data_IF_126402762937
#
_entry.id   IF_126402762937
#
_cell.length_a   1.000
_cell.length_b   1.000
_cell.length_c   1.000
_cell.angle_alpha   90.00
_cell.angle_beta   90.00
_cell.angle_gamma   90.00
#
_symmetry.space_group_name_H-M   'P 1'
#
loop_
_entity.id
_entity.type
_entity.pdbx_description
1 polymer ?
#
# COMPACT_ATOMS: atom_id res chain seq x y z
N UNK A 1 -24.37 -7.70 -1.35
CA UNK A 1 -24.48 -7.01 -0.83
C UNK A 1 -24.90 -7.07 0.49
N UNK A 2 -23.52 -5.87 1.21
CA UNK A 2 -23.62 -5.73 2.74
C UNK A 2 -25.17 -5.22 3.51
N UNK A 3 -25.76 -5.41 3.03
CA UNK A 3 -27.47 -4.75 3.36
C UNK A 3 -28.45 -5.90 2.89
N UNK A 4 -28.24 -6.73 2.13
CA UNK A 4 -28.51 -8.15 1.79
C UNK A 4 -28.40 -8.72 2.96
N UNK A 5 -29.30 -9.69 4.06
CA UNK A 5 -29.18 -9.89 5.37
C UNK A 5 -28.65 -11.52 4.57
N UNK A 6 -29.38 -11.87 3.73
CA UNK A 6 -28.62 -13.08 2.77
C UNK A 6 -26.88 -13.76 2.76
N UNK A 7 -26.12 -12.79 2.48
CA UNK A 7 -25.55 -12.68 2.21
C UNK A 7 -23.94 -12.45 3.54
N UNK A 8 -25.00 -12.27 4.64
CA UNK A 8 -24.37 -12.07 5.94
C UNK A 8 -24.60 -13.31 7.02
N UNK A 9 -25.80 -13.90 6.54
CA UNK A 9 -26.06 -15.31 7.17
C UNK A 9 -25.14 -16.54 6.60
N UNK A 10 -25.15 -16.01 5.69
CA UNK A 10 -24.25 -17.21 4.62
C UNK A 10 -22.27 -16.76 4.68
N UNK A 11 -21.97 -16.08 5.77
CA UNK A 11 -20.54 -15.66 5.52
C UNK A 11 -19.96 -15.51 4.95
N UNK A 12 -20.28 -14.28 3.92
CA UNK A 12 -19.76 -14.16 2.84
C UNK A 12 -18.63 -12.92 3.34
N UNK A 13 -19.67 -11.74 4.25
CA UNK A 13 -18.95 -10.66 4.53
C UNK A 13 -18.55 -10.74 5.70
N UNK A 14 -17.26 -10.15 6.35
CA UNK A 14 -17.68 -10.00 7.61
C UNK A 14 -16.27 -8.52 8.18
N UNK A 15 -16.44 -8.25 9.65
CA UNK A 15 -16.06 -6.97 9.64
C UNK A 15 -14.65 -6.58 9.98
N UNK A 16 -13.84 -5.80 8.75
CA UNK A 16 -12.80 -5.65 9.41
C UNK A 16 -12.51 -4.46 10.21
N UNK A 17 -11.50 -4.71 10.90
CA UNK A 17 -11.26 -4.19 12.22
C UNK A 17 -10.18 -2.87 11.77
N UNK A 18 -9.75 -3.25 10.59
CA UNK A 18 -8.40 -2.30 10.37
C UNK A 18 -9.49 -1.04 9.01
N UNK A 19 -9.96 -1.33 8.76
CA UNK A 19 -10.43 -0.30 7.95
C UNK A 19 -12.44 0.08 8.13
N UNK A 20 -12.67 -0.42 9.61
CA UNK A 20 -13.87 -0.20 10.23
C UNK A 20 -15.44 -0.37 8.79
N UNK A 21 -14.89 -1.33 8.02
CA UNK A 21 -15.81 -1.60 7.75
C UNK A 21 -16.35 -3.07 6.56
N UNK A 22 -17.67 -3.66 6.60
CA UNK A 22 -17.62 -4.83 5.83
C UNK A 22 -17.11 -5.04 4.68
N UNK A 23 -15.98 -6.32 4.53
CA UNK A 23 -15.25 -6.79 3.07
C UNK A 23 -16.52 -8.18 3.07
N UNK A 24 -16.30 -7.96 1.73
CA UNK A 24 -16.37 -9.29 1.24
C UNK A 24 -15.30 -10.47 0.59
N UNK A 25 -15.05 -11.55 1.40
CA UNK A 25 -14.24 -12.43 1.60
C UNK A 25 -13.96 -13.22 0.46
N UNK A 26 -12.94 -14.32 0.58
CA UNK A 26 -12.47 -14.54 -0.69
C UNK A 26 -12.41 -13.92 -2.38
N UNK A 27 -12.09 -12.54 -2.33
CA UNK A 27 -12.10 -11.76 -3.24
C UNK A 27 -11.08 -12.42 -4.11
N UNK A 28 -9.82 -12.16 -3.50
CA UNK A 28 -8.73 -12.24 -4.18
C UNK A 28 -7.47 -13.03 -3.22
N UNK A 29 -6.21 -13.35 -4.08
CA UNK A 29 -5.07 -14.24 -3.76
C UNK A 29 -4.43 -13.24 -4.50
N UNK A 30 -3.34 -12.71 -3.44
CA UNK A 30 -1.85 -12.36 -3.79
C UNK A 30 -0.75 -12.89 -3.20
N UNK A 31 0.21 -13.05 -4.17
CA UNK A 31 1.41 -14.25 -3.87
C UNK A 31 2.65 -13.31 -4.79
N UNK A 32 3.45 -13.36 -3.38
CA UNK A 32 5.28 -13.19 -3.85
C UNK A 32 5.72 -14.72 -3.92
N UNK A 33 6.10 -15.20 -4.92
CA UNK A 33 6.38 -16.93 -4.64
C UNK A 33 5.28 -17.80 -4.12
N UNK A 34 6.13 -17.91 -3.04
CA UNK A 34 4.81 -18.88 -1.69
C UNK A 34 4.09 -18.21 -0.84
N UNK A 35 5.21 -16.60 -0.89
CA UNK A 35 4.51 -15.87 0.38
C UNK A 35 2.90 -15.47 0.16
N UNK A 36 2.07 -15.42 0.50
CA UNK A 36 1.08 -15.24 0.56
C UNK A 36 0.70 -13.82 1.19
N UNK A 37 -0.14 -13.03 0.51
CA UNK A 37 -0.58 -11.53 0.98
C UNK A 37 -1.43 -11.58 2.23
N UNK A 38 -1.35 -10.72 2.91
CA UNK A 38 -1.81 -9.97 3.99
C UNK A 38 -3.48 -9.04 3.56
N UNK A 39 -4.49 -9.60 3.32
CA UNK A 39 -6.35 -9.31 2.94
C UNK A 39 -5.99 -9.86 1.87
N UNK A 40 -7.54 -10.85 1.95
CA UNK A 40 -7.82 -11.68 0.82
C UNK A 40 -9.68 -11.29 0.75
N UNK A 41 -9.81 -10.08 1.83
CA UNK A 41 -11.15 -9.41 1.45
C UNK A 41 -11.42 -7.92 1.54
N UNK A 42 -12.13 -7.70 0.30
CA UNK A 42 -12.49 -6.39 0.38
C UNK A 42 -13.93 -5.85 0.19
N UNK A 43 -14.06 -4.21 0.12
CA UNK A 43 -15.37 -3.91 -0.02
C UNK A 43 -14.84 -3.46 -1.62
N UNK A 44 -16.68 -3.99 -1.75
CA UNK A 44 -16.98 -3.66 -3.65
C UNK A 44 -17.27 -2.75 -3.61
N UNK A 45 -16.30 -1.11 -3.96
CA UNK A 45 -17.11 -0.12 -4.51
C UNK A 45 -17.00 0.47 -5.84
N UNK A 46 -17.71 0.81 -6.05
CA UNK A 46 -17.59 1.61 -7.82
C UNK A 46 -16.75 2.36 -7.86
N UNK A 47 -15.39 2.60 -7.83
CA UNK A 47 -14.53 3.81 -8.10
C UNK A 47 -13.88 4.52 -8.79
N UNK A 48 -13.86 3.40 -10.09
CA UNK A 48 -13.50 4.68 -11.78
C UNK A 48 -14.30 3.73 -12.66
N UNK A 49 -14.43 4.51 -13.88
CA UNK A 49 -15.33 4.20 -14.72
C UNK A 49 -14.25 3.59 -16.11
N UNK A 50 -14.33 2.52 -16.63
CA UNK A 50 -13.41 2.36 -17.55
C UNK A 50 -13.89 2.12 -19.07
N UNK A 51 -15.38 2.11 -18.73
CA UNK A 51 -15.98 1.91 -20.61
C UNK A 51 -16.95 3.11 -20.73
N UNK A 52 -16.95 4.18 -21.22
CA UNK A 52 -17.59 4.76 -21.69
C UNK A 52 -19.04 4.46 -23.07
N UNK A 53 -19.28 3.68 -22.63
CA UNK A 53 -20.64 2.93 -23.34
C UNK A 53 -22.52 3.51 -23.11
N UNK A 54 -23.42 3.47 -24.33
CA UNK A 54 -24.71 3.31 -23.59
C UNK A 54 -24.70 2.59 -22.70
N UNK A 55 -24.21 1.80 -22.26
CA UNK A 55 -24.17 0.85 -21.27
C UNK A 55 -23.80 0.48 -20.19
N UNK A 56 -23.04 2.04 -19.94
CA UNK A 56 -22.60 2.21 -18.70
C UNK A 56 -23.14 3.44 -18.20
N UNK A 57 -23.71 3.85 -17.28
CA UNK A 57 -24.51 3.99 -16.28
C UNK A 57 -23.50 5.16 -15.75
N UNK A 58 -23.55 6.84 -15.71
CA UNK A 58 -22.97 7.68 -15.28
C UNK A 58 -22.37 7.47 -13.62
N UNK A 59 -23.96 6.85 -13.22
CA UNK A 59 -23.89 7.31 -11.55
C UNK A 59 -23.97 5.59 -11.54
N UNK A 60 -23.64 5.35 -10.22
CA UNK A 60 -23.22 4.05 -9.48
C UNK A 60 -24.03 3.94 -7.85
N UNK A 61 -25.06 3.55 -7.01
CA UNK A 61 -25.07 2.99 -5.97
C UNK A 61 -24.78 2.90 -4.99
N UNK A 62 -23.48 2.07 -5.72
CA UNK A 62 -22.05 1.44 -5.00
C UNK A 62 -20.79 2.34 -5.04
N UNK A 63 -21.23 3.88 -4.47
CA UNK A 63 -19.84 4.50 -4.12
C UNK A 63 -19.49 4.92 -2.62
N UNK A 64 -19.95 4.08 -1.87
CA UNK A 64 -19.70 3.66 -0.95
C UNK A 64 -19.24 2.02 0.02
N UNK A 65 -18.57 1.91 0.72
CA UNK A 65 -18.49 0.34 1.38
C UNK A 65 -20.21 0.26 2.30
N UNK A 66 -20.70 1.26 2.30
CA UNK A 66 -22.14 0.57 2.90
C UNK A 66 -23.02 -0.16 2.51
N UNK A 67 -23.31 1.07 1.18
CA UNK A 67 -23.78 -0.67 -0.02
C UNK A 67 -23.13 -1.01 -0.87
N UNK A 68 -22.56 -2.27 -0.83
CA UNK A 68 -21.46 -3.01 -1.79
C UNK A 68 -22.21 -3.52 -3.07
N UNK A 69 -20.71 -3.32 -4.22
CA UNK A 69 -21.20 -3.69 -5.48
C UNK A 69 -20.33 -2.90 -6.33
N UNK A 70 -20.06 -3.75 -7.73
CA UNK A 70 -19.44 -3.30 -9.03
C UNK A 70 -20.40 -2.96 -9.91
N UNK A 71 -20.62 -1.75 -10.41
CA UNK A 71 -20.88 -1.38 -11.45
C UNK A 71 -20.75 -1.66 -12.52
N UNK A 72 -21.88 -2.03 -13.68
CA UNK A 72 -21.34 -2.37 -15.23
C UNK A 72 -20.39 -1.50 -15.59
N UNK A 73 -19.20 -2.07 -16.38
CA UNK A 73 -18.44 -0.60 -17.31
C UNK A 73 -17.78 0.39 -16.03
N UNK A 74 -17.34 -0.19 -15.02
CA UNK A 74 -16.69 0.11 -13.86
C UNK A 74 -15.75 -0.65 -13.00
N UNK A 75 -14.42 -0.15 -12.19
CA UNK A 75 -13.82 -1.06 -11.49
C UNK A 75 -13.96 -0.43 -10.13
N UNK A 76 -13.38 -0.96 -9.17
CA UNK A 76 -12.54 -1.41 -8.00
C UNK A 76 -11.28 -0.88 -7.60
N UNK A 77 -10.68 0.20 -7.31
CA UNK A 77 -9.44 0.34 -7.77
C UNK A 77 -8.76 0.82 -6.22
N UNK A 78 -8.10 -0.45 -5.92
CA UNK A 78 -7.49 -0.17 -4.19
C UNK A 78 -6.03 0.48 -4.93
N UNK A 79 -5.45 1.22 -4.34
CA UNK A 79 -4.20 1.81 -4.27
C UNK A 79 -3.20 1.67 -3.52
N UNK A 80 -2.12 1.26 -4.00
CA UNK A 80 -0.77 1.32 -2.61
C UNK A 80 -0.88 1.93 -1.52
N UNK A 81 -0.33 1.89 -0.27
CA UNK A 81 -0.15 2.37 0.76
C UNK A 81 -1.85 2.28 1.61
N UNK A 82 -2.91 1.44 1.26
CA UNK A 82 -3.93 1.16 1.92
C UNK A 82 -3.86 0.08 3.30
N UNK A 83 -4.66 0.48 4.47
CA UNK A 83 -4.51 -0.10 5.59
C UNK A 83 -4.36 -1.64 5.35
N UNK A 84 -3.47 -2.36 6.01
CA UNK A 84 -3.65 -4.28 5.74
C UNK A 84 -3.51 -4.88 4.64
N UNK A 85 -3.01 -4.06 3.33
CA UNK A 85 -2.72 -4.59 1.92
C UNK A 85 -1.41 -5.03 1.41
N UNK A 86 -0.69 -6.00 1.85
CA UNK A 86 0.57 -6.05 1.76
C UNK A 86 0.97 -7.41 2.01
N UNK A 87 1.70 -7.61 1.13
CA UNK A 87 2.99 -9.08 1.21
C UNK A 87 4.30 -8.85 2.36
N UNK A 88 4.44 -9.66 3.07
CA UNK A 88 5.10 -9.41 4.11
C UNK A 88 6.22 -10.42 4.08
N UNK A 89 7.16 -9.65 3.33
CA UNK A 89 8.32 -10.23 2.67
C UNK A 89 9.68 -10.23 3.83
N UNK A 90 9.32 -9.91 5.26
CA UNK A 90 10.36 -9.81 6.07
C UNK A 90 11.09 -10.97 6.31
N UNK A 91 12.58 -11.19 5.74
CA UNK A 91 13.42 -11.97 6.78
C UNK A 91 13.44 -13.10 4.91
N UNK A 92 12.77 -12.47 3.98
CA UNK A 92 13.03 -13.36 2.48
C UNK A 92 13.98 -12.92 2.07
N UNK A 93 15.33 -13.72 1.43
CA UNK A 93 16.33 -13.45 0.69
C UNK A 93 15.97 -12.38 -0.57
N UNK A 94 17.07 -11.65 -1.34
CA UNK A 94 16.63 -11.24 -2.26
C UNK A 94 16.48 -12.65 -3.61
N UNK A 95 15.63 -12.69 -4.22
CA UNK A 95 15.07 -13.55 -5.39
C UNK A 95 14.38 -12.79 -6.01
N UNK A 96 14.50 -13.30 -7.60
CA UNK A 96 13.38 -13.21 -9.06
C UNK A 96 12.73 -14.12 -8.18
N UNK A 97 10.98 -13.92 -8.09
CA UNK A 97 9.84 -14.19 -8.21
C UNK A 97 8.15 -13.77 -8.62
N UNK A 98 7.19 -14.61 -8.89
CA UNK A 98 6.35 -14.71 -9.33
C UNK A 98 5.82 -13.29 -8.48
N UNK A 99 5.74 -12.18 -8.31
CA UNK A 99 4.57 -11.54 -8.26
C UNK A 99 3.35 -11.24 -8.86
N UNK A 100 2.07 -12.14 -8.15
CA UNK A 100 1.02 -12.53 -8.97
C UNK A 100 -0.39 -12.36 -7.92
N UNK A 101 -1.63 -11.95 -8.76
CA UNK A 101 -2.84 -12.07 -8.21
C UNK A 101 -3.77 -12.91 -9.17
N UNK A 102 -4.51 -13.30 -8.28
CA UNK A 102 -5.43 -14.27 -8.89
C UNK A 102 -6.95 -13.79 -8.14
N UNK A 103 -7.73 -13.32 -8.74
CA UNK A 103 -8.99 -12.59 -8.61
C UNK A 103 -10.18 -13.94 -8.41
N UNK A 104 -11.29 -13.77 -7.64
CA UNK A 104 -12.24 -14.87 -7.44
C UNK A 104 -11.81 -16.03 -7.79
N UNK A 105 -10.83 -16.61 -6.61
CA UNK A 105 -10.50 -18.05 -6.90
C UNK A 105 -11.28 -18.82 -6.47
N UNK A 106 -11.93 -18.46 -5.67
CA UNK A 106 -12.64 -19.45 -4.95
C UNK A 106 -14.41 -19.84 -5.86
N UNK A 107 -14.49 -18.81 -6.68
CA UNK A 107 -16.13 -18.17 -7.77
C UNK A 107 -16.97 -18.43 -6.24
N UNK A 108 -16.77 -17.57 -5.23
CA UNK A 108 -17.92 -16.52 -4.36
C UNK A 108 -18.15 -15.28 -5.10
N UNK A 109 -17.76 -14.98 -6.09
CA UNK A 109 -18.37 -13.61 -6.95
C UNK A 109 -19.25 -14.46 -8.07
N UNK A 110 -20.38 -14.23 -8.33
CA UNK A 110 -20.78 -14.58 -9.25
C UNK A 110 -20.33 -14.11 -10.71
N UNK A 111 -19.69 -14.34 -11.49
CA UNK A 111 -19.51 -14.15 -13.03
C UNK A 111 -19.96 -14.43 -14.14
N UNK A 112 -21.65 -14.19 -13.52
CA UNK A 112 -22.33 -15.25 -14.97
C UNK A 112 -23.92 -14.47 -14.57
N UNK A 113 -24.38 -16.10 -13.80
CA UNK A 113 -25.98 -15.52 -13.64
C UNK A 113 -26.32 -16.09 -12.27
N UNK A 114 -26.93 -15.65 -11.00
CA UNK A 114 -27.44 -16.35 -10.14
C UNK A 114 -28.82 -17.62 -10.26
N UNK A 115 -27.99 -18.71 -9.23
CA UNK A 115 -29.31 -19.94 -9.91
C UNK A 115 -30.68 -19.06 -8.57
N UNK A 116 -31.64 -19.41 -8.96
CA UNK A 116 -32.82 -19.04 -8.25
C UNK A 116 -33.62 -20.47 -8.02
N UNK A 117 -34.39 -20.20 -6.96
CA UNK A 117 -35.27 -21.35 -7.10
C UNK A 117 -36.45 -20.77 -7.31
N UNK A 118 -37.80 -21.40 -7.17
CA UNK A 118 -39.18 -21.36 -7.88
C UNK A 118 -39.78 -19.93 -7.09
N UNK A 119 -39.42 -19.52 -5.59
CA UNK A 119 -39.60 -18.26 -5.25
C UNK A 119 -38.88 -16.93 -5.84
N UNK A 120 -38.20 -16.63 -6.60
CA UNK A 120 -36.84 -15.95 -7.13
C UNK A 120 -35.99 -15.58 -5.94
N UNK A 121 -35.51 -16.70 -4.68
CA UNK A 121 -34.36 -16.41 -3.69
C UNK A 121 -33.41 -17.30 -4.53
N UNK A 122 -31.93 -16.37 -4.32
CA UNK A 122 -30.43 -17.20 -4.66
C UNK A 122 -30.69 -18.57 -3.60
N UNK A 123 -30.33 -19.52 -4.30
CA UNK A 123 -29.59 -21.05 -4.05
C UNK A 123 -28.49 -20.98 -3.59
N UNK A 124 -28.00 -21.22 -2.42
CA UNK A 124 -26.65 -21.17 -1.74
C UNK A 124 -26.31 -22.80 -1.52
N UNK A 125 -24.80 -23.25 -1.40
CA UNK A 125 -23.86 -24.31 -1.08
C UNK A 125 -23.33 -24.12 -0.41
N UNK A 126 -23.04 -25.02 0.48
CA UNK A 126 -22.00 -24.59 1.54
C UNK A 126 -20.42 -25.26 0.90
N UNK A 127 -19.69 -24.47 1.82
CA UNK A 127 -18.04 -24.35 0.98
C UNK A 127 -17.64 -25.71 2.20
N UNK A 128 -16.24 -25.44 2.07
CA UNK A 128 -15.45 -26.16 3.32
C UNK A 128 -14.62 -25.00 3.98
N UNK A 129 -14.94 -23.23 3.41
CA UNK A 129 -14.45 -22.29 4.17
C UNK A 129 -15.58 -22.21 5.76
N UNK A 130 -14.38 -21.18 6.50
CA UNK A 130 -15.05 -21.02 7.65
C UNK A 130 -14.72 -19.29 8.16
N UNK A 131 -15.73 -18.75 8.24
CA UNK A 131 -15.55 -17.13 8.59
C UNK A 131 -14.32 -16.96 9.91
N UNK A 132 -13.58 -15.70 10.18
CA UNK A 132 -12.73 -15.60 11.50
C UNK A 132 -13.52 -16.07 12.54
N UNK A 133 -14.73 -15.81 12.80
CA UNK A 133 -15.09 -16.45 14.06
C UNK A 133 -15.55 -18.02 13.96
N UNK A 134 -15.03 -18.87 12.86
CA UNK A 134 -15.57 -20.27 12.85
C UNK A 134 -16.79 -20.88 12.16
N UNK A 135 -17.45 -19.59 11.81
CA UNK A 135 -18.93 -20.17 11.47
C UNK A 135 -18.18 -20.82 10.40
N UNK A 136 -19.78 -22.15 9.73
CA UNK A 136 -19.78 -21.98 8.50
C UNK A 136 -20.12 -20.95 6.93
N UNK A 137 -19.10 -21.01 6.27
CA UNK A 137 -19.59 -20.38 4.80
C UNK A 137 -20.17 -20.94 3.67
N UNK A 138 -21.52 -20.20 3.29
CA UNK A 138 -21.84 -20.36 2.06
C UNK A 138 -21.80 -19.74 0.95
N UNK A 139 -21.43 -20.27 -0.20
CA UNK A 139 -21.42 -19.56 -1.54
C UNK A 139 -22.72 -19.27 -2.37
N UNK A 140 -23.00 -18.52 -3.02
CA UNK A 140 -24.65 -18.27 -3.41
C UNK A 140 -23.94 -18.99 -4.89
N UNK A 141 -25.03 -20.69 -5.55
CA UNK A 141 -24.91 -21.22 -6.43
C UNK A 141 -25.16 -19.73 -8.33
N UNK A 142 -23.79 -20.39 -8.87
CA UNK A 142 -23.96 -19.49 -9.90
C UNK A 142 -23.83 -20.58 -11.53
N UNK A 143 -24.47 -19.77 -12.38
CA UNK A 143 -24.04 -20.61 -14.08
C UNK A 143 -23.55 -19.57 -14.47
N UNK A 144 -22.13 -19.42 -14.36
CA UNK A 144 -20.66 -19.08 -14.50
C UNK A 144 -20.74 -18.76 -16.19
N UNK A 145 -20.22 -17.96 -16.47
CA UNK A 145 -20.20 -18.13 -18.25
C UNK A 145 -19.14 -18.26 -18.50
N UNK A 146 -19.19 -18.99 -19.80
CA UNK A 146 -18.24 -19.68 -20.70
C UNK A 146 -16.69 -18.47 -20.47
N UNK A 147 -15.28 -19.25 -20.03
CA UNK A 147 -14.26 -18.53 -19.61
C UNK A 147 -14.29 -17.40 -18.38
N UNK A 148 -15.18 -17.38 -17.66
CA UNK A 148 -15.55 -15.82 -16.54
C UNK A 148 -13.98 -15.87 -16.30
N UNK A 149 -13.47 -17.26 -15.75
CA UNK A 149 -11.95 -17.10 -14.99
C UNK A 149 -10.90 -16.63 -15.91
N UNK A 150 -11.43 -16.41 -17.37
CA UNK A 150 -10.12 -16.30 -18.10
C UNK A 150 -9.31 -14.79 -18.25
N UNK A 151 -9.81 -13.76 -17.36
CA UNK A 151 -9.10 -12.85 -17.09
C UNK A 151 -8.81 -12.27 -15.07
N UNK A 152 -8.48 -13.72 -14.62
CA UNK A 152 -8.50 -13.35 -13.56
C UNK A 152 -7.43 -13.55 -12.28
N UNK A 153 -6.02 -13.95 -13.28
CA UNK A 153 -4.91 -14.03 -13.03
C UNK A 153 -4.23 -13.23 -14.11
N UNK A 154 -3.09 -12.27 -13.03
CA UNK A 154 -1.88 -11.44 -13.85
C UNK A 154 -0.85 -11.90 -12.98
N UNK A 155 0.79 -11.59 -13.43
CA UNK A 155 1.33 -11.98 -13.13
C UNK A 155 2.98 -11.51 -13.48
N UNK A 156 3.69 -11.14 -12.79
CA UNK A 156 5.15 -10.40 -13.23
C UNK A 156 6.40 -11.06 -12.30
N UNK A 157 7.46 -11.30 -13.52
CA UNK A 157 8.19 -11.74 -12.84
C UNK A 157 9.07 -10.00 -12.16
N UNK A 158 8.93 -10.30 -10.34
CA UNK A 158 9.68 -9.33 -9.45
C UNK A 158 10.72 -9.85 -9.01
N UNK A 159 11.79 -8.75 -8.74
CA UNK A 159 13.43 -9.04 -8.80
C UNK A 159 13.21 -8.38 -6.80
N UNK A 160 13.30 -9.27 -5.76
CA UNK A 160 13.20 -8.74 -4.52
C UNK A 160 14.64 -8.40 -4.41
N UNK A 161 15.29 -7.54 -3.71
CA UNK A 161 16.38 -6.87 -3.21
C UNK A 161 16.76 -6.74 -2.38
N UNK A 162 17.82 -7.14 -1.94
CA UNK A 162 18.52 -7.38 -0.43
C UNK A 162 18.16 -5.58 0.37
N UNK A 163 17.66 -5.55 1.80
CA UNK A 163 17.50 -4.43 1.96
C UNK A 163 17.57 -3.17 1.73
N UNK A 164 16.55 -3.12 0.54
CA UNK A 164 16.05 -2.26 -0.55
C UNK A 164 14.77 -2.04 -0.51
N UNK A 165 14.37 -0.48 -0.39
CA UNK A 165 12.60 -0.25 -0.45
C UNK A 165 12.36 0.38 -1.65
N UNK A 166 11.20 0.50 -2.12
CA UNK A 166 10.73 1.49 -3.23
C UNK A 166 11.27 2.65 -3.03
N UNK A 167 11.54 3.45 -2.28
CA UNK A 167 12.36 4.51 -1.96
C UNK A 167 13.76 4.54 -2.01
N UNK A 168 14.04 3.77 -2.09
CA UNK A 168 15.71 3.28 -2.03
C UNK A 168 16.27 2.46 -2.79
N UNK A 169 15.15 1.87 -3.67
CA UNK A 169 15.37 1.21 -5.04
C UNK A 169 15.97 2.58 -5.90
N UNK A 170 17.03 2.40 -7.06
CA UNK A 170 16.88 3.19 -8.22
C UNK A 170 15.89 3.93 -8.96
N UNK A 171 15.65 5.01 -9.46
CA UNK A 171 14.85 5.94 -10.08
C UNK A 171 14.74 5.11 -11.48
N UNK A 172 13.69 4.84 -12.23
CA UNK A 172 14.17 3.71 -13.68
C UNK A 172 13.18 4.06 -14.16
N UNK A 173 12.11 5.05 -14.31
CA UNK A 173 10.89 5.89 -14.80
C UNK A 173 11.44 7.63 -14.78
N UNK A 174 12.73 7.77 -15.23
CA UNK A 174 13.02 9.26 -15.58
C UNK A 174 12.74 10.54 -14.11
N UNK A 175 11.90 9.65 -12.99
CA UNK A 175 11.74 10.98 -11.52
C UNK A 175 12.82 11.55 -10.99
N UNK A 176 12.46 12.58 -11.03
CA UNK A 176 13.25 14.10 -10.59
C UNK A 176 12.57 14.62 -9.90
N UNK A 177 13.27 15.61 -8.93
CA UNK A 177 12.95 16.23 -7.95
C UNK A 177 12.80 16.07 -6.59
N UNK A 178 12.31 16.85 -5.37
CA UNK A 178 12.20 16.18 -4.37
C UNK A 178 11.19 15.14 -3.56
N UNK A 179 10.02 14.84 -4.32
CA UNK A 179 8.87 14.77 -4.10
C UNK A 179 8.76 13.18 -4.76
N UNK A 180 9.77 12.48 -5.35
CA UNK A 180 10.30 10.90 -5.93
C UNK A 180 10.07 10.14 -4.51
N UNK A 181 9.90 8.88 -4.85
CA UNK A 181 9.84 8.05 -3.88
C UNK A 181 10.97 6.92 -4.25
N UNK A 182 11.55 7.33 -5.20
CA UNK A 182 12.78 6.31 -5.36
C UNK A 182 14.21 7.14 -5.28
N UNK A 183 15.38 6.59 -5.05
CA UNK A 183 16.80 6.71 -5.45
C UNK A 183 17.24 7.62 -4.19
N UNK A 184 16.49 7.42 -3.27
CA UNK A 184 16.99 7.78 -1.44
C UNK A 184 18.07 6.87 -1.44
N UNK A 185 18.87 7.08 -0.35
CA UNK A 185 20.31 6.58 0.51
C UNK A 185 20.21 6.75 1.56
N UNK A 186 20.26 5.81 3.09
CA UNK A 186 20.46 6.00 4.55
C UNK A 186 21.23 6.95 4.62
N UNK A 187 21.23 8.11 4.81
CA UNK A 187 22.55 8.97 5.56
C UNK A 187 23.06 8.75 7.14
N UNK A 188 21.90 8.55 7.94
CA UNK A 188 21.59 8.19 9.78
C UNK A 188 20.50 7.36 9.65
N UNK A 189 20.55 6.10 10.16
CA UNK A 189 19.46 4.74 9.89
C UNK A 189 19.01 5.22 11.41
N UNK A 190 19.51 5.17 12.27
CA UNK A 190 18.30 5.45 13.91
C UNK A 190 19.01 6.61 14.59
N UNK A 191 18.23 7.82 14.50
CA UNK A 191 18.31 9.07 15.79
C UNK A 191 17.95 8.76 16.80
N UNK A 192 17.97 9.21 17.82
CA UNK A 192 16.99 9.89 19.00
C UNK A 192 16.53 10.71 19.05
N UNK A 193 15.55 11.08 19.42
CA UNK A 193 14.78 12.56 19.97
C UNK A 193 13.57 12.16 21.26
N UNK A 194 13.17 13.29 21.55
CA UNK A 194 12.23 13.61 22.85
C UNK A 194 10.55 13.22 22.25
N UNK A 195 9.87 12.08 22.51
CA UNK A 195 8.42 11.94 21.81
C UNK A 195 7.71 13.34 21.74
N UNK A 196 7.10 13.45 20.95
CA UNK A 196 6.18 14.65 20.74
C UNK A 196 7.32 16.07 20.81
N UNK A 197 8.32 16.37 20.89
CA UNK A 197 9.38 17.50 21.28
C UNK A 197 9.58 17.70 19.38
N UNK A 198 9.62 19.14 19.60
CA UNK A 198 9.74 20.22 17.85
C UNK A 198 11.65 19.47 17.98
N UNK A 199 11.87 19.23 16.49
CA UNK A 199 13.64 19.01 16.89
C UNK A 199 14.45 19.81 15.31
N UNK A 200 15.07 20.50 15.51
CA UNK A 200 15.11 21.28 14.08
C UNK A 200 16.84 20.85 14.17
N UNK A 201 16.97 21.01 12.53
CA UNK A 201 18.19 20.38 12.12
C UNK A 201 18.82 21.51 10.93
N UNK A 202 19.90 21.87 10.41
CA UNK A 202 20.08 22.35 9.62
C UNK A 202 21.39 21.48 9.19
N UNK A 203 21.37 21.49 7.75
CA UNK A 203 22.05 20.88 6.54
C UNK A 203 22.32 21.37 5.86
N UNK A 204 23.34 21.49 5.38
CA UNK A 204 24.96 22.09 4.16
C UNK A 204 26.14 20.89 3.96
N UNK A 205 26.45 21.75 2.59
CA UNK A 205 27.45 21.20 1.24
C UNK A 205 28.25 21.89 1.51
N UNK A 206 29.52 21.00 1.75
CA UNK A 206 30.78 21.39 1.29
C UNK A 206 31.12 21.46 -0.18
N UNK A 207 32.34 22.51 -0.54
CA UNK A 207 32.36 23.05 -1.88
C UNK A 207 32.45 21.65 -2.97
N UNK A 208 31.56 20.89 -3.36
CA UNK A 208 31.57 19.82 -4.21
C UNK A 208 31.07 20.28 -5.18
N UNK A 209 32.07 20.08 -6.52
CA UNK A 209 31.66 20.75 -8.05
C UNK A 209 30.64 19.96 -8.87
N UNK A 210 30.12 19.04 -8.18
CA UNK A 210 28.94 17.86 -9.02
C UNK A 210 27.52 17.68 -8.78
N UNK A 211 27.46 18.39 -7.82
CA UNK A 211 26.10 17.81 -7.23
C UNK A 211 25.07 19.32 -6.43
N UNK A 212 24.59 20.58 -7.69
CA UNK A 212 24.43 21.65 -7.28
C UNK A 212 23.42 21.42 -5.68
N UNK A 213 22.69 19.89 -5.55
CA UNK A 213 21.47 20.11 -4.92
C UNK A 213 21.14 18.57 -4.61
N UNK A 214 20.82 18.29 -2.85
CA UNK A 214 20.93 17.38 -2.54
C UNK A 214 19.64 17.66 -2.09
N UNK A 215 18.10 16.44 -2.43
CA UNK A 215 17.20 16.41 -1.41
C UNK A 215 17.39 15.94 -0.19
N UNK A 216 17.00 16.33 1.74
CA UNK A 216 16.80 15.41 2.52
C UNK A 216 15.43 15.32 2.88
N UNK A 217 15.68 13.67 3.47
CA UNK A 217 14.01 13.40 3.97
C UNK A 217 14.29 12.95 4.85
N UNK A 218 13.17 13.63 6.05
CA UNK A 218 13.32 12.83 7.26
C UNK A 218 12.40 11.88 7.29
N UNK A 219 12.36 11.13 7.31
CA UNK A 219 11.29 9.72 8.03
C UNK A 219 11.69 9.12 9.13
N UNK A 220 10.55 8.34 9.80
CA UNK A 220 10.42 7.49 11.45
C UNK A 220 11.36 6.55 10.81
N UNK A 221 12.17 5.87 12.52
CA UNK A 221 12.83 4.76 12.53
C UNK A 221 12.26 4.03 13.03
N UNK A 222 12.17 2.46 13.06
CA UNK A 222 10.75 1.63 13.60
C UNK A 222 12.28 0.51 14.75
N UNK A 223 11.22 1.00 15.73
CA UNK A 223 12.05 -0.71 16.57
C UNK A 223 11.86 -1.67 16.04
N UNK A 224 10.67 -1.97 15.93
CA UNK A 224 10.32 -3.57 15.84
C UNK A 224 11.43 -4.27 14.31
N UNK A 225 11.46 -2.80 13.26
CA UNK A 225 12.48 -2.97 12.57
C UNK A 225 13.89 -3.23 12.52
N UNK A 226 14.18 -2.15 13.51
CA UNK A 226 15.82 -1.92 14.14
C UNK A 226 16.02 -0.97 12.52
N UNK A 227 15.63 -0.25 12.18
CA UNK A 227 16.07 0.68 11.24
C UNK A 227 14.92 1.91 10.44
N UNK A 228 15.45 2.44 9.37
CA UNK A 228 14.23 3.47 9.27
C UNK A 228 13.24 2.56 8.28
N UNK A 229 12.19 3.49 7.95
CA UNK A 229 10.98 2.99 7.53
C UNK A 229 11.29 3.55 5.88
N UNK A 230 12.47 3.71 5.59
CA UNK A 230 12.04 4.68 3.95
C UNK A 230 10.81 5.39 3.78
N UNK A 231 10.46 6.01 4.29
CA UNK A 231 9.23 6.65 4.07
C UNK A 231 9.05 7.36 2.86
N UNK A 232 8.00 7.22 2.14
CA UNK A 232 7.19 7.89 1.14
C UNK A 232 7.07 9.63 1.63
N UNK A 233 7.29 10.43 0.80
CA UNK A 233 7.14 11.71 0.31
C UNK A 233 5.96 12.26 1.08
N UNK A 234 5.02 11.99 1.22
CA UNK A 234 3.84 11.96 1.89
C UNK A 234 3.34 11.87 3.35
N UNK A 235 4.78 10.86 3.78
CA UNK A 235 4.75 10.19 5.03
C UNK A 235 6.09 10.88 5.79
N UNK A 236 7.07 12.03 5.35
CA UNK A 236 7.97 12.21 5.90
C UNK A 236 7.15 12.83 6.97
N UNK A 237 8.65 13.01 7.90
CA UNK A 237 8.38 13.81 9.38
C UNK A 237 8.53 15.33 8.94
N UNK A 238 9.49 15.30 7.94
CA UNK A 238 9.75 16.95 7.17
C UNK A 238 10.65 16.75 6.03
N UNK A 239 11.11 17.27 5.19
CA UNK A 239 12.06 17.23 4.10
C UNK A 239 12.48 18.70 3.14
N UNK A 240 13.95 19.08 3.40
CA UNK A 240 14.41 20.06 2.93
C UNK A 240 15.19 19.81 1.20
N UNK A 241 15.74 20.78 0.80
CA UNK A 241 16.44 21.38 -0.75
C UNK A 241 17.74 21.32 -0.10
N UNK A 242 19.19 20.65 0.14
CA UNK A 242 20.41 21.59 0.41
C UNK A 242 21.04 22.17 -0.97
N UNK A 243 21.32 23.33 -0.75
CA UNK A 243 22.09 23.84 -2.25
C UNK A 243 23.62 23.94 -1.80
N UNK A 244 24.22 23.99 -2.79
CA UNK A 244 26.24 24.75 -2.72
C UNK A 244 25.70 26.23 -1.79
N UNK A 245 24.69 27.04 -1.65
CA UNK A 245 24.19 28.03 -0.78
C UNK A 245 24.35 28.02 0.35
N UNK A 246 23.92 26.54 1.10
CA UNK A 246 23.74 26.42 2.09
C UNK A 246 24.74 26.07 3.03
N UNK A 247 25.45 26.55 3.66
CA UNK A 247 26.88 26.76 4.71
C UNK A 247 26.82 26.02 5.90
N UNK A 248 27.98 25.85 6.73
CA UNK A 248 27.78 25.88 8.43
C UNK A 248 27.00 27.45 8.93
N UNK A 249 27.27 27.85 8.64
CA UNK A 249 27.10 29.14 9.17
C UNK A 249 25.19 29.85 8.83
N UNK A 250 25.09 29.38 7.67
CA UNK A 250 23.45 29.66 7.14
C UNK A 250 23.04 28.18 6.47
N UNK A 251 22.69 26.98 7.31
CA UNK A 251 22.13 25.77 6.86
C UNK A 251 21.30 26.02 6.06
N UNK A 252 19.85 25.27 5.57
CA UNK A 252 19.11 24.66 5.45
C UNK A 252 18.68 23.82 6.67
N UNK A 253 17.26 24.69 7.00
CA UNK A 253 16.55 24.27 8.33
C UNK A 253 15.57 23.59 7.59
N UNK A 254 15.33 22.57 8.43
CA UNK A 254 14.31 21.92 8.99
C UNK A 254 13.94 21.66 10.02
N UNK A 255 12.76 21.76 10.65
CA UNK A 255 12.01 21.69 11.69
C UNK A 255 11.06 20.45 11.61
N UNK A 256 11.02 19.61 12.79
CA UNK A 256 9.81 18.57 12.58
C UNK A 256 9.26 17.97 13.97
N UNK A 257 8.58 17.45 14.04
CA UNK A 257 7.75 16.92 15.52
C UNK A 257 8.47 15.52 15.43
N UNK A 258 9.02 15.25 16.56
CA UNK A 258 9.39 13.77 16.92
C UNK A 258 8.56 12.68 16.97
N UNK A 259 8.59 12.03 16.44
CA UNK A 259 7.51 10.61 16.01
C UNK A 259 7.28 9.93 17.56
N UNK A 260 5.85 9.70 17.59
CA UNK A 260 5.31 9.98 19.17
C UNK A 260 4.96 7.97 19.30
N UNK A 261 5.29 7.59 20.36
CA UNK A 261 4.64 6.52 20.76
C UNK A 261 3.20 6.12 20.15
N UNK A 262 3.41 4.82 19.89
CA UNK A 262 2.40 4.21 19.54
C UNK A 262 1.66 2.81 19.70
N UNK A 263 2.87 1.89 20.35
CA UNK A 263 2.77 0.81 21.31
C UNK A 263 4.33 0.87 21.59
N UNK A 264 3.92 -0.42 22.52
CA UNK A 264 5.08 -1.24 23.68
C UNK A 264 6.35 -1.53 22.77
N UNK A 265 6.45 -1.81 21.57
CA UNK A 265 7.32 -1.77 20.47
C UNK A 265 7.84 -0.52 20.23
N UNK A 266 7.11 0.11 19.35
CA UNK A 266 7.49 1.36 18.77
C UNK A 266 6.94 2.43 19.60
N UNK A 267 7.42 2.55 20.90
CA UNK A 267 7.51 3.77 21.67
C UNK A 267 7.91 4.91 21.40
N UNK A 268 8.21 5.56 19.93
CA UNK A 268 8.63 7.09 19.78
C UNK A 268 9.38 7.20 19.54
N UNK A 269 9.98 8.42 19.61
CA UNK A 269 11.45 8.76 19.55
C UNK A 269 12.49 8.50 18.74
N UNK A 270 12.40 8.27 17.58
CA UNK A 270 13.30 7.93 16.47
C UNK A 270 13.25 7.67 15.36
N UNK A 271 13.96 9.20 14.38
CA UNK A 271 13.97 9.11 13.05
C UNK A 271 15.36 8.54 12.39
N UNK A 272 14.94 8.99 10.76
CA UNK A 272 16.49 8.81 10.11
C UNK A 272 16.20 9.60 8.83
N UNK A 273 17.32 9.74 8.18
CA UNK A 273 17.56 10.84 7.80
C UNK A 273 18.02 10.11 6.17
N UNK A 274 17.25 10.01 5.37
CA UNK A 274 17.73 9.87 4.04
C UNK A 274 18.23 10.86 2.66
N UNK A 275 19.02 10.68 1.72
CA UNK A 275 19.25 11.78 0.90
C UNK A 275 19.52 11.16 -0.31
N UNK A 276 19.08 12.09 -1.39
CA UNK A 276 19.23 11.74 -2.64
C UNK A 276 19.93 13.26 -3.72
N UNK A 277 20.18 12.71 -4.77
CA UNK A 277 20.98 14.21 -5.61
C UNK A 277 19.11 14.72 -6.03
N UNK A 278 18.69 15.95 -6.02
CA UNK A 278 17.50 16.60 -5.94
C UNK A 278 17.39 16.35 -7.55
N UNK A 279 18.22 16.41 -8.58
CA UNK A 279 18.44 16.04 -10.18
C UNK A 279 19.22 14.51 -10.11
N UNK A 280 18.28 13.63 -10.97
CA UNK A 280 19.02 12.40 -11.10
C UNK A 280 20.17 12.23 -12.13
N UNK A 281 20.12 13.21 -12.95
CA UNK A 281 21.37 13.41 -13.28
C UNK A 281 22.68 13.56 -12.18
N UNK A 282 22.57 14.44 -11.18
CA UNK A 282 23.65 14.80 -10.27
C UNK A 282 24.34 13.57 -9.41
N UNK A 283 25.16 13.52 -9.34
CA UNK A 283 26.13 12.44 -8.21
C UNK A 283 25.44 12.34 -6.45
N UNK A 284 25.25 11.50 -6.22
CA UNK A 284 24.73 11.19 -5.01
C UNK A 284 25.86 11.88 -3.94
N UNK A 285 25.69 12.70 -3.19
CA UNK A 285 26.15 13.78 -2.19
C UNK A 285 25.64 13.57 -0.86
N UNK A 286 26.28 12.84 0.57
CA UNK A 286 26.03 12.91 1.79
C UNK A 286 25.66 14.47 2.12
N UNK A 287 24.83 15.23 3.17
CA UNK A 287 25.07 16.63 3.67
C UNK A 287 25.72 16.11 5.13
N UNK A 288 26.17 17.76 5.38
CA UNK A 288 26.59 18.03 6.50
C UNK A 288 25.65 18.37 7.21
N UNK A 289 25.09 17.91 8.91
CA UNK A 289 24.43 18.11 9.87
C UNK A 289 24.79 19.13 11.47
N UNK A 290 24.13 20.25 11.57
CA UNK A 290 23.93 20.65 12.44
C UNK A 290 22.60 20.87 13.62
N UNK A 291 22.78 21.03 14.72
CA UNK A 291 21.84 20.71 15.87
C UNK A 291 21.82 22.46 15.78
#
# INVERSE_FOLDING_TARGET
NVTDPDYLYHGVFEWDNCHKHFHFQHYGKFLFGQTAGHKVGFCLQTTWRYFNTEYTYLNTPYDTCAYQGISVGWGDDYVAGLGCQWIDITGLPAQTALLSDDLNPDGFLCEGSLVLNSSNAIQWELTNYTTSYGYPVSRAKCNFTKNWNSNNHDSINYILHNNLSFVTEPCTRGQSGPLRDCGFQVQNDIIECIPSENVTLGFYLEEYKQTPSVTVRICESSRALGGSTHCEYVYALAMTVVELSSTKSNPAKVTFQCPIARDNIESGGLYSILVAPTFIEDELVFVNIVK
#
